data_IF_210737370632
#
_entry.id   IF_210737370632
#
_cell.length_a   1.000
_cell.length_b   1.000
_cell.length_c   1.000
_cell.angle_alpha   90.00
_cell.angle_beta   90.00
_cell.angle_gamma   90.00
#
_symmetry.space_group_name_H-M   'P 1'
#
loop_
_entity.id
_entity.type
_entity.pdbx_description
1 polymer ?
#
# COMPACT_ATOMS: atom_id res chain seq x y z
N UNK A 1 17.22 -18.58 -2.73
CA UNK A 1 17.07 -18.06 -4.30
C UNK A 1 16.95 -16.91 -4.21
N UNK A 2 17.90 -16.23 -5.13
CA UNK A 2 18.09 -14.78 -5.23
C UNK A 2 17.06 -14.32 -6.17
N UNK A 3 16.04 -13.67 -5.80
CA UNK A 3 15.17 -12.86 -6.90
C UNK A 3 16.23 -12.03 -7.69
N UNK A 4 15.98 -11.32 -8.91
CA UNK A 4 16.18 -10.63 -9.90
C UNK A 4 14.90 -9.32 -10.04
N UNK A 5 14.22 -9.65 -9.53
CA UNK A 5 12.75 -8.14 -8.88
C UNK A 5 11.91 -8.62 -7.98
N UNK A 6 11.63 -7.41 -7.17
CA UNK A 6 10.66 -7.18 -6.68
C UNK A 6 9.31 -8.01 -6.66
N UNK A 7 9.23 -7.94 -8.27
CA UNK A 7 8.13 -8.45 -8.91
C UNK A 7 7.72 -10.23 -8.48
N UNK A 8 9.08 -10.60 -8.87
CA UNK A 8 9.37 -11.96 -8.72
C UNK A 8 9.32 -12.61 -7.28
N UNK A 9 9.87 -11.77 -6.45
CA UNK A 9 9.33 -12.14 -4.74
C UNK A 9 8.22 -12.14 -4.41
N UNK A 10 7.09 -11.05 -4.69
CA UNK A 10 5.39 -11.00 -4.83
C UNK A 10 5.00 -12.18 -5.49
N UNK A 11 5.52 -12.54 -6.72
CA UNK A 11 4.65 -13.46 -7.32
C UNK A 11 5.00 -14.92 -6.52
N UNK A 12 6.47 -14.99 -6.02
CA UNK A 12 6.81 -16.37 -5.66
C UNK A 12 6.17 -16.55 -4.55
N UNK A 13 5.51 -16.11 -3.64
CA UNK A 13 5.04 -15.61 -2.08
C UNK A 13 3.45 -15.62 -2.02
N UNK A 14 3.00 -15.60 -3.52
CA UNK A 14 1.14 -15.11 -3.97
C UNK A 14 0.52 -16.35 -3.22
N UNK A 15 1.12 -17.62 -2.75
CA UNK A 15 0.21 -18.39 -2.40
C UNK A 15 0.11 -18.66 -0.98
N UNK A 16 0.96 -18.29 -0.36
CA UNK A 16 1.38 -18.39 1.29
C UNK A 16 1.65 -17.34 1.85
N UNK A 17 1.27 -16.23 1.73
CA UNK A 17 1.89 -14.99 2.04
C UNK A 17 0.76 -14.38 2.65
N UNK A 18 0.34 -14.39 4.31
CA UNK A 18 -1.31 -13.41 4.89
C UNK A 18 -0.09 -12.17 5.23
N UNK A 19 -1.48 -11.46 4.81
CA UNK A 19 -1.28 -9.97 5.01
C UNK A 19 -1.70 -9.60 6.26
N UNK A 20 -1.33 -8.24 7.43
CA UNK A 20 -1.23 -8.61 8.62
C UNK A 20 -1.72 -7.20 8.43
N UNK A 21 -1.75 -5.87 7.72
CA UNK A 21 -2.17 -4.80 7.67
C UNK A 21 -3.70 -4.68 7.39
N UNK A 22 -4.54 -4.34 8.64
CA UNK A 22 -5.82 -4.28 8.78
C UNK A 22 -6.52 -3.11 8.29
N UNK A 23 -7.56 -3.51 7.87
CA UNK A 23 -8.64 -2.24 7.51
C UNK A 23 -9.34 -1.67 8.65
N UNK A 24 -8.63 -0.64 9.27
CA UNK A 24 -9.88 -0.13 10.16
C UNK A 24 -11.28 0.98 9.54
N UNK A 25 -11.86 0.08 9.30
CA UNK A 25 -13.36 0.10 8.78
C UNK A 25 -14.16 1.70 9.22
N UNK A 26 -13.80 1.70 10.75
CA UNK A 26 -14.63 2.84 11.84
C UNK A 26 -13.92 4.28 11.06
N UNK A 27 -12.72 4.05 10.74
CA UNK A 27 -11.75 5.50 10.27
C UNK A 27 -12.75 5.99 9.17
N UNK A 28 -13.28 5.76 8.19
CA UNK A 28 -13.39 5.80 6.97
C UNK A 28 -15.04 5.36 6.59
N UNK A 29 -15.74 5.02 7.38
CA UNK A 29 -16.91 4.60 7.11
C UNK A 29 -18.00 5.71 7.22
N UNK A 30 -17.50 7.07 7.63
CA UNK A 30 -18.41 7.90 7.81
C UNK A 30 -18.39 8.89 6.69
N UNK A 31 -17.63 8.68 5.46
CA UNK A 31 -17.08 9.86 4.40
C UNK A 31 -17.29 8.78 3.23
N UNK A 32 -17.97 7.49 2.93
CA UNK A 32 -18.40 6.76 2.03
C UNK A 32 -19.17 6.05 2.09
N UNK A 33 -20.19 5.61 0.89
CA UNK A 33 -21.61 5.02 0.64
C UNK A 33 -21.47 4.09 -0.16
N UNK A 34 -22.57 2.89 0.00
CA UNK A 34 -22.09 1.50 -0.81
C UNK A 34 -22.29 1.75 -2.45
N UNK A 35 -21.98 3.34 -3.06
CA UNK A 35 -22.01 3.88 -4.18
C UNK A 35 -20.85 4.14 -4.66
N UNK A 36 -19.83 4.70 -3.32
CA UNK A 36 -18.86 5.06 -3.74
C UNK A 36 -17.70 3.94 -4.57
N UNK A 37 -16.80 4.48 -5.79
CA UNK A 37 -16.34 3.69 -6.13
C UNK A 37 -14.74 3.84 -5.47
N UNK A 38 -14.03 2.33 -5.00
CA UNK A 38 -13.36 1.86 -4.03
C UNK A 38 -12.13 1.45 -5.22
N UNK A 39 -11.11 2.18 -5.10
CA UNK A 39 -9.59 1.37 -5.94
C UNK A 39 -8.42 0.94 -4.52
N UNK A 40 -7.88 -0.08 -4.60
CA UNK A 40 -6.75 -0.53 -4.01
C UNK A 40 -5.54 -0.76 -4.60
N UNK A 41 -4.88 0.09 -4.00
CA UNK A 41 -3.63 -0.11 -5.33
C UNK A 41 -2.01 -0.88 -4.51
N UNK A 42 -1.74 -2.25 -5.31
CA UNK A 42 -1.21 -2.65 -4.19
C UNK A 42 -2.18 -4.18 -3.77
N UNK A 43 -3.23 -4.19 -4.21
CA UNK A 43 -4.31 -4.97 -3.80
C UNK A 43 -3.42 -6.46 -2.91
N UNK A 44 -2.85 -6.93 -3.70
CA UNK A 44 -2.51 -8.48 -3.16
C UNK A 44 -3.01 -9.20 -3.78
N UNK A 45 -3.89 -10.10 -3.74
CA UNK A 45 -5.02 -11.06 -3.98
C UNK A 45 -6.52 -10.44 -3.79
N UNK A 46 -6.47 -9.37 -3.02
CA UNK A 46 -7.87 -8.90 -3.03
C UNK A 46 -8.25 -9.03 -1.52
N UNK A 47 -7.83 -8.91 -0.30
CA UNK A 47 -8.47 -9.57 0.91
C UNK A 47 -9.27 -8.09 1.41
N UNK A 48 -8.53 -7.22 1.34
CA UNK A 48 -9.26 -5.54 2.14
C UNK A 48 -10.64 -5.34 0.84
N UNK A 49 -10.58 -6.16 -0.24
CA UNK A 49 -11.92 -5.45 -1.31
C UNK A 49 -12.82 -6.21 -0.89
N UNK A 50 -12.29 -7.40 -0.61
CA UNK A 50 -13.26 -8.70 -0.15
C UNK A 50 -14.04 -7.88 1.04
N UNK A 51 -13.34 -7.49 2.21
CA UNK A 51 -13.77 -6.42 3.42
C UNK A 51 -14.92 -5.61 3.40
N UNK A 52 -14.77 -5.01 2.18
CA UNK A 52 -15.60 -3.92 1.51
C UNK A 52 -16.97 -4.68 1.10
N UNK A 53 -16.75 -5.60 -0.04
CA UNK A 53 -17.73 -6.39 -0.46
C UNK A 53 -18.64 -6.88 -0.04
N UNK A 54 -18.35 -7.68 1.66
CA UNK A 54 -19.14 -8.07 2.51
C UNK A 54 -19.82 -6.85 3.11
N UNK A 55 -19.35 -5.54 3.32
CA UNK A 55 -20.07 -4.72 3.79
C UNK A 55 -21.08 -3.74 3.10
N UNK A 56 -20.97 -4.33 1.41
CA UNK A 56 -21.76 -3.96 0.81
C UNK A 56 -21.90 -2.60 -0.54
N UNK A 57 -20.36 -3.19 -0.67
CA UNK A 57 -20.04 -1.80 -1.73
C UNK A 57 -19.23 -2.67 -3.23
N UNK A 58 -20.04 -2.51 -3.91
CA UNK A 58 -19.82 -3.01 -5.29
C UNK A 58 -18.80 -2.63 -6.58
N UNK A 59 -18.46 -1.13 -6.20
CA UNK A 59 -17.71 -0.47 -7.01
C UNK A 59 -16.71 -0.71 -6.63
N UNK A 60 -15.77 -1.78 -6.70
CA UNK A 60 -14.34 -2.36 -6.12
C UNK A 60 -13.69 -2.62 -7.28
N UNK A 61 -12.29 -2.20 -7.49
CA UNK A 61 -11.18 -1.81 -8.51
C UNK A 61 -10.08 -2.42 -7.27
N UNK A 62 -9.12 -3.57 -7.70
CA UNK A 62 -8.05 -3.44 -7.17
C UNK A 62 -6.57 -3.75 -8.53
N UNK A 63 -5.49 -3.11 -7.72
CA UNK A 63 -4.60 -3.00 -9.04
C UNK A 63 -3.06 -3.52 -8.22
N UNK A 64 -2.69 -4.75 -8.50
CA UNK A 64 -1.23 -5.15 -8.48
C UNK A 64 -0.71 -5.49 -8.89
N UNK A 65 1.32 -5.43 -9.17
CA UNK A 65 1.96 -5.73 -10.09
C UNK A 65 2.10 -6.91 -10.49
N UNK A 66 1.91 -7.67 -8.89
CA UNK A 66 2.18 -9.54 -9.32
C UNK A 66 1.15 -9.84 -9.48
N UNK A 67 1.29 -10.61 -10.95
CA UNK A 67 -0.03 -11.36 -11.51
C UNK A 67 -0.47 -12.43 -11.04
N UNK A 68 0.56 -13.20 -10.31
CA UNK A 68 0.20 -14.54 -9.29
C UNK A 68 -0.61 -13.79 -7.89
N UNK A 69 -0.87 -12.33 -7.48
CA UNK A 69 -1.05 -11.91 -6.83
C UNK A 69 -2.65 -11.71 -7.47
N UNK A 70 -3.05 -11.58 -8.47
CA UNK A 70 -3.88 -11.61 -9.10
C UNK A 70 -5.03 -12.70 -9.68
N UNK A 71 -3.87 -13.47 -9.80
CA UNK A 71 -4.08 -14.79 -10.48
C UNK A 71 -4.84 -15.76 -9.03
N UNK A 72 -4.59 -15.47 -8.23
CA UNK A 72 -4.97 -16.55 -6.35
C UNK A 72 -6.32 -15.42 -6.53
N UNK A 73 -6.12 -14.01 -6.23
CA UNK A 73 -7.31 -12.87 -6.01
C UNK A 73 -8.79 -13.19 -6.87
N UNK A 74 -8.29 -14.01 -8.40
CA UNK A 74 -9.54 -13.98 -9.05
C UNK A 74 -10.13 -15.30 -8.71
N UNK A 75 -9.31 -15.78 -8.54
CA UNK A 75 -9.71 -17.50 -8.08
C UNK A 75 -10.98 -17.54 -6.42
N UNK A 76 -9.92 -16.74 -5.69
CA UNK A 76 -10.75 -16.58 -4.88
C UNK A 76 -12.15 -15.43 -4.52
N UNK A 77 -12.00 -14.55 -5.21
CA UNK A 77 -13.11 -13.66 -5.19
C UNK A 77 -13.20 -13.14 -6.85
N UNK A 78 -13.92 -14.21 -7.59
CA UNK A 78 -14.45 -13.70 -8.90
C UNK A 78 -14.86 -13.06 -8.83
N UNK A 79 -15.67 -12.25 -7.93
CA UNK A 79 -16.46 -10.67 -8.64
C UNK A 79 -16.13 -9.94 -8.03
N UNK A 80 -14.81 -9.21 -7.72
CA UNK A 80 -13.74 -8.35 -7.81
C UNK A 80 -12.88 -8.00 -9.53
N UNK A 81 -13.31 -6.55 -9.12
CA UNK A 81 -12.62 -6.33 -10.51
C UNK A 81 -11.08 -6.31 -10.52
N UNK A 82 -10.30 -7.69 -10.38
CA UNK A 82 -8.80 -6.96 -10.30
C UNK A 82 -7.55 -7.45 -11.34
N UNK A 83 -7.02 -6.45 -11.45
CA UNK A 83 -5.76 -6.01 -12.58
C UNK A 83 -4.50 -5.89 -12.67
N UNK A 84 -3.72 -6.68 -13.28
CA UNK A 84 -2.04 -6.39 -13.38
C UNK A 84 -1.65 -4.97 -13.34
N UNK A 85 -0.95 -4.40 -12.56
CA UNK A 85 -0.85 -3.05 -13.43
C UNK A 85 0.68 -2.99 -13.13
N UNK A 86 1.50 -2.22 -14.35
CA UNK A 86 2.85 -1.82 -14.80
C UNK A 86 3.25 -0.21 -14.54
N UNK A 87 4.33 0.17 -14.55
CA UNK A 87 4.59 1.12 -14.38
C UNK A 87 3.82 2.59 -13.66
N UNK A 88 2.90 2.20 -12.18
CA UNK A 88 2.33 2.93 -11.81
C UNK A 88 1.16 3.76 -12.10
N UNK A 89 1.10 3.49 -13.13
CA UNK A 89 -0.55 3.83 -14.59
C UNK A 89 -1.54 3.03 -14.28
N UNK A 90 -2.42 3.25 -13.55
CA UNK A 90 -3.70 2.94 -13.64
C UNK A 90 -5.05 3.10 -15.09
N UNK A 91 -5.43 2.31 -15.45
CA UNK A 91 -6.56 2.32 -16.37
C UNK A 91 -7.69 2.59 -15.31
N UNK A 92 -7.43 4.21 -15.16
CA UNK A 92 -8.61 4.68 -14.51
C UNK A 92 -9.05 6.37 -14.96
N UNK A 93 -10.30 6.23 -15.02
CA UNK A 93 -10.19 8.14 -15.78
C UNK A 93 -9.87 9.07 -14.69
N UNK A 94 -9.76 10.28 -15.24
CA UNK A 94 -9.64 10.85 -13.79
C UNK A 94 -10.57 11.46 -13.02
N UNK A 95 -10.64 11.87 -11.70
CA UNK A 95 -11.51 12.31 -10.79
C UNK A 95 -12.36 11.18 -10.93
N UNK A 96 -12.77 9.83 -11.20
CA UNK A 96 -13.09 8.80 -10.91
C UNK A 96 -14.28 7.91 -9.70
N UNK A 97 -12.59 8.21 -8.80
CA UNK A 97 -12.59 7.56 -7.87
C UNK A 97 -12.67 7.92 -6.13
N UNK A 98 -13.69 7.66 -5.55
CA UNK A 98 -14.19 7.99 -4.15
C UNK A 98 -12.65 7.83 -3.17
N UNK A 99 -12.24 6.69 -3.03
CA UNK A 99 -11.36 6.07 -2.08
C UNK A 99 -10.46 5.57 -2.99
N UNK A 100 -9.10 6.24 -2.43
CA UNK A 100 -7.98 4.78 -2.64
C UNK A 100 -7.39 4.55 -1.61
N UNK A 101 -7.32 2.93 -1.58
CA UNK A 101 -6.59 2.27 -0.37
C UNK A 101 -4.93 2.10 -0.85
N UNK A 102 -4.25 2.45 0.04
CA UNK A 102 -2.32 2.27 -0.07
C UNK A 102 -2.08 2.05 0.93
N UNK A 103 -2.20 0.57 1.33
CA UNK A 103 -1.47 -0.23 2.78
C UNK A 103 -0.63 -1.43 2.19
N UNK A 104 0.70 -0.64 3.12
CA UNK A 104 1.97 -1.42 3.34
C UNK A 104 2.56 -1.22 1.53
N UNK A 105 2.41 -0.32 0.73
CA UNK A 105 2.42 -0.33 -0.75
C UNK A 105 4.20 0.40 -0.44
N UNK A 106 4.08 1.74 -0.01
CA UNK A 106 5.13 2.47 -0.34
C UNK A 106 6.41 2.22 0.49
N UNK A 107 6.12 0.99 1.46
CA UNK A 107 7.16 0.56 1.82
C UNK A 107 8.18 -0.79 1.11
N UNK A 108 7.11 -1.44 -0.63
CA UNK A 108 7.52 -2.31 -1.49
C UNK A 108 8.32 -1.45 -2.63
N UNK A 109 8.61 0.17 -1.95
CA UNK A 109 8.61 1.16 -3.37
C UNK A 109 9.88 2.04 -2.95
N UNK A 110 11.29 1.49 -3.27
CA UNK A 110 12.21 1.77 -2.41
C UNK A 110 12.76 3.15 -3.12
N UNK A 111 12.39 4.10 -4.18
CA UNK A 111 12.61 4.65 -5.00
C UNK A 111 11.81 5.90 -5.03
N UNK A 112 12.45 7.02 -4.65
CA UNK A 112 11.57 8.27 -4.07
C UNK A 112 10.84 9.09 -5.28
N UNK A 113 11.02 9.08 -6.39
CA UNK A 113 10.58 9.12 -7.89
C UNK A 113 9.57 8.65 -8.43
N UNK A 114 9.15 7.00 -8.24
CA UNK A 114 8.53 6.19 -8.19
C UNK A 114 7.20 6.30 -7.21
N UNK A 115 7.52 6.52 -5.76
CA UNK A 115 6.87 6.90 -5.00
C UNK A 115 5.71 7.96 -4.95
N UNK A 116 6.75 9.29 -5.79
CA UNK A 116 6.18 10.69 -6.21
C UNK A 116 5.24 10.37 -6.85
N UNK A 117 6.09 9.37 -8.38
CA UNK A 117 4.97 8.98 -9.08
C UNK A 117 3.27 9.08 -8.99
N UNK A 118 3.34 7.38 -8.19
CA UNK A 118 2.50 6.99 -7.77
C UNK A 118 1.41 7.68 -7.21
N UNK A 119 1.88 8.55 -6.21
CA UNK A 119 1.03 9.55 -5.52
C UNK A 119 0.97 10.46 -6.33
N UNK A 120 1.39 11.08 -7.49
CA UNK A 120 0.43 11.95 -8.02
C UNK A 120 -0.38 10.56 -8.76
N UNK A 121 -0.03 10.09 -9.55
CA UNK A 121 -1.18 8.74 -10.08
C UNK A 121 -2.85 9.45 -9.38
N UNK A 122 -2.22 8.67 -7.94
CA UNK A 122 -3.58 8.47 -6.98
C UNK A 122 -3.98 9.81 -6.74
N UNK A 123 -3.19 11.12 -6.61
CA UNK A 123 -4.02 12.30 -6.83
C UNK A 123 -5.16 12.51 -8.16
N UNK A 124 -4.68 12.07 -9.45
CA UNK A 124 -5.33 12.02 -10.63
C UNK A 124 -6.61 11.27 -10.75
N UNK A 125 -6.50 10.10 -10.35
CA UNK A 125 -7.68 9.01 -10.47
C UNK A 125 -8.68 9.76 -9.27
N UNK A 126 -8.50 10.42 -8.20
CA UNK A 126 -8.91 10.54 -6.85
C UNK A 126 -9.76 11.39 -7.56
N UNK A 127 -11.65 11.60 -7.02
CA UNK A 127 -12.52 12.81 -7.31
C UNK A 127 -12.00 13.75 -6.61
N UNK A 128 -12.05 15.33 -7.20
CA UNK A 128 -12.58 16.51 -5.89
C UNK A 128 -12.96 15.64 -4.85
N UNK A 129 -12.28 16.11 -3.60
CA UNK A 129 -13.15 15.91 -2.65
C UNK A 129 -13.08 14.43 -1.94
N UNK A 130 -12.09 13.51 -2.66
CA UNK A 130 -12.25 12.44 -2.64
C UNK A 130 -10.75 11.64 -1.68
N UNK A 131 -10.93 10.64 -1.10
CA UNK A 131 -9.85 10.17 -0.42
C UNK A 131 -9.16 8.92 -0.62
N UNK A 132 -7.78 9.00 0.07
CA UNK A 132 -6.65 8.85 0.16
C UNK A 132 -6.85 7.70 1.87
N UNK A 133 -6.85 6.54 1.75
CA UNK A 133 -6.04 5.72 3.00
C UNK A 133 -4.81 5.27 2.82
N UNK A 134 -4.09 5.88 3.89
CA UNK A 134 -2.72 4.92 3.54
C UNK A 134 -2.29 4.40 5.20
N UNK A 135 -2.03 3.26 4.84
CA UNK A 135 -1.09 2.29 5.99
C UNK A 135 0.35 2.47 5.59
N UNK A 136 0.99 2.72 6.42
CA UNK A 136 2.56 2.32 5.97
C UNK A 136 3.47 2.11 7.09
N UNK A 137 4.88 1.45 6.94
CA UNK A 137 5.26 1.68 7.98
C UNK A 137 6.53 3.19 7.94
N UNK A 138 6.98 3.33 9.59
CA UNK A 138 8.15 3.98 10.11
C UNK A 138 9.26 3.23 10.66
N UNK A 139 10.42 4.25 10.73
CA UNK A 139 11.58 4.01 10.94
C UNK A 139 11.19 3.47 11.97
N UNK A 140 11.40 2.64 13.07
CA UNK A 140 11.89 1.98 14.35
C UNK A 140 13.63 1.89 14.69
N UNK A 141 13.56 1.85 15.92
CA UNK A 141 14.80 2.50 16.68
C UNK A 141 15.52 1.06 17.52
N UNK A 142 14.44 0.11 17.72
CA UNK A 142 15.44 -0.85 17.71
C UNK A 142 16.87 -1.72 17.31
N UNK A 143 17.33 -1.95 17.96
CA UNK A 143 19.04 -2.74 17.23
C UNK A 143 19.45 -2.93 16.23
N UNK A 144 17.96 -4.59 15.71
CA UNK A 144 17.82 -5.27 14.82
C UNK A 144 17.55 -3.84 13.75
N UNK A 145 16.75 -2.93 13.72
CA UNK A 145 16.50 -2.13 12.73
C UNK A 145 17.40 -1.54 12.65
N UNK A 146 18.15 -0.91 13.51
CA UNK A 146 19.05 0.12 13.21
C UNK A 146 20.29 -0.83 12.20
N UNK A 147 20.82 -1.68 12.58
CA UNK A 147 21.64 -1.99 12.54
C UNK A 147 21.69 -2.62 10.30
N UNK A 148 20.29 -2.83 10.00
CA UNK A 148 19.60 -3.52 8.75
C UNK A 148 19.32 -2.13 8.17
N UNK A 149 19.28 -1.35 8.48
CA UNK A 149 19.07 0.30 7.78
C UNK A 149 20.78 0.71 7.55
N UNK A 150 21.81 0.46 8.41
CA UNK A 150 23.14 0.88 7.97
C UNK A 150 23.40 0.08 7.09
N UNK A 151 23.61 -1.39 6.92
CA UNK A 151 23.58 -1.75 5.66
C UNK A 151 22.91 -1.69 4.51
N UNK A 152 21.57 -1.39 4.41
CA UNK A 152 20.80 -1.01 3.12
C UNK A 152 20.87 0.31 2.83
N UNK A 153 21.34 1.26 4.04
CA UNK A 153 22.03 2.54 3.14
C UNK A 153 23.56 2.66 2.55
N UNK A 154 24.13 1.59 3.18
CA UNK A 154 25.52 1.50 2.29
C UNK A 154 25.07 0.72 0.89
N UNK A 155 24.04 0.11 0.53
CA UNK A 155 23.88 -0.84 -0.63
C UNK A 155 23.11 -0.03 -1.47
N UNK A 156 21.93 0.55 -1.18
CA UNK A 156 21.04 1.05 -1.62
C UNK A 156 21.20 2.88 -1.62
N UNK A 157 21.97 3.58 -0.69
CA UNK A 157 21.91 4.88 -0.76
C UNK A 157 21.02 5.64 -0.12
N UNK A 158 19.69 5.15 0.43
CA UNK A 158 18.57 5.01 1.22
C UNK A 158 18.22 4.56 2.22
N UNK A 159 18.81 5.56 3.54
CA UNK A 159 18.25 5.05 4.66
C UNK A 159 16.74 4.76 5.23
N UNK A 160 16.70 3.62 5.82
CA UNK A 160 15.58 2.83 6.45
C UNK A 160 15.26 1.53 4.92
N UNK A 161 16.13 1.91 3.81
CA UNK A 161 15.71 0.27 3.31
C UNK A 161 16.33 -0.68 3.83
N UNK A 162 15.82 -2.13 3.41
CA UNK A 162 16.38 -3.44 4.07
C UNK A 162 16.09 -4.29 3.54
N UNK A 163 16.54 -5.61 3.55
CA UNK A 163 16.71 -7.33 2.92
C UNK A 163 15.79 -7.68 4.00
N UNK A 164 14.90 -8.44 3.43
CA UNK A 164 14.52 -9.83 4.83
C UNK A 164 15.32 -10.91 3.79
N UNK A 165 15.35 -11.91 4.49
CA UNK A 165 16.56 -13.09 4.72
C UNK A 165 15.56 -14.07 3.34
N UNK A 166 13.89 -13.97 3.24
CA UNK A 166 13.41 -14.24 2.04
C UNK A 166 13.77 -13.83 0.34
N UNK A 167 14.01 -12.55 0.64
CA UNK A 167 14.34 -11.66 -0.47
C UNK A 167 13.74 -10.51 -1.00
N UNK A 168 12.75 -10.18 0.02
CA UNK A 168 11.89 -8.23 0.12
C UNK A 168 12.87 -7.56 0.21
N UNK A 169 13.22 -6.79 -0.21
CA UNK A 169 13.49 -5.46 -0.36
C UNK A 169 12.21 -4.57 -0.15
N UNK A 170 12.67 -3.65 1.24
CA UNK A 170 11.75 -3.33 1.61
C UNK A 170 12.18 -1.84 2.56
N UNK A 171 11.42 -0.59 2.45
CA UNK A 171 11.92 0.41 3.32
C UNK A 171 11.13 1.12 4.18
N UNK A 172 11.36 1.17 5.50
CA UNK A 172 10.61 2.16 6.49
C UNK A 172 10.89 3.24 6.16
N UNK A 173 10.05 4.41 6.36
CA UNK A 173 10.05 5.93 6.25
C UNK A 173 10.23 6.43 7.15
N UNK A 174 11.15 7.90 7.23
CA UNK A 174 10.74 8.89 8.04
C UNK A 174 9.76 9.46 7.97
N UNK A 175 9.03 9.99 9.11
CA UNK A 175 7.96 11.09 9.18
C UNK A 175 7.51 12.15 8.66
N UNK A 176 9.25 12.94 8.17
CA UNK A 176 9.03 13.77 7.34
C UNK A 176 8.59 13.02 5.82
N UNK A 177 9.25 12.47 5.42
CA UNK A 177 8.95 11.68 3.58
C UNK A 177 7.60 11.20 3.72
N UNK A 178 7.07 10.99 4.91
CA UNK A 178 5.33 10.36 4.36
C UNK A 178 4.41 11.97 4.42
N UNK A 179 5.21 13.25 5.27
CA UNK A 179 4.21 14.26 5.55
C UNK A 179 4.83 15.14 3.76
N UNK A 180 5.82 14.85 3.00
CA UNK A 180 6.01 15.70 2.13
C UNK A 180 5.15 14.62 0.71
N UNK A 181 4.96 13.26 0.47
CA UNK A 181 4.53 12.47 0.14
C UNK A 181 2.53 12.99 0.35
N UNK A 182 2.64 13.40 1.14
CA UNK A 182 0.60 13.34 1.78
C UNK A 182 0.31 15.06 1.60
N UNK A 183 1.57 15.60 1.33
CA UNK A 183 1.52 17.09 1.34
C UNK A 183 0.70 17.83 0.76
N UNK A 184 0.00 17.47 -0.95
CA UNK A 184 -1.23 17.42 -1.40
C UNK A 184 -2.68 17.33 -1.11
N UNK A 185 -2.54 16.29 -0.33
CA UNK A 185 -3.63 16.28 0.91
C UNK A 185 -4.59 17.06 2.08
N UNK A 186 -5.29 17.26 2.35
CA UNK A 186 -6.03 17.57 3.43
C UNK A 186 -6.30 16.83 4.67
N UNK A 187 -5.45 16.36 5.62
CA UNK A 187 -5.41 15.60 6.65
C UNK A 187 -7.06 15.49 6.97
N UNK A 188 -7.32 14.02 7.39
CA UNK A 188 -8.44 13.42 7.64
C UNK A 188 -8.03 12.78 9.61
N UNK A 189 -7.27 11.81 9.39
CA UNK A 189 -6.68 11.37 10.01
C UNK A 189 -5.04 11.15 9.67
N UNK A 190 -4.06 11.44 10.97
CA UNK A 190 -2.95 11.49 11.04
C UNK A 190 -2.19 11.33 12.21
N UNK A 191 -1.85 9.46 12.77
CA UNK A 191 -1.94 8.92 13.43
C UNK A 191 -0.47 8.24 12.96
N UNK A 192 0.03 7.90 14.63
CA UNK A 192 1.22 6.86 14.87
C UNK A 192 0.37 5.71 14.69
N UNK A 193 1.04 4.52 14.76
CA UNK A 193 0.52 3.28 15.09
C UNK A 193 0.98 1.99 15.31
N UNK A 194 1.21 0.99 15.76
CA UNK A 194 2.25 -0.04 15.71
C UNK A 194 1.82 -1.02 14.54
N UNK A 195 2.18 -1.69 14.02
CA UNK A 195 1.61 -2.93 13.47
C UNK A 195 2.17 -4.27 13.60
N UNK A 196 1.68 -4.77 13.49
CA UNK A 196 2.25 -6.55 13.59
C UNK A 196 2.62 -6.79 12.30
N UNK A 197 4.03 -7.37 11.96
CA UNK A 197 4.67 -7.44 10.42
C UNK A 197 4.22 -9.34 9.90
N UNK A 198 4.15 -9.79 9.13
CA UNK A 198 4.04 -10.67 8.54
C UNK A 198 5.15 -11.87 9.39
N UNK A 199 6.45 -11.67 9.86
CA UNK A 199 7.54 -11.91 10.11
C UNK A 199 6.99 -12.18 12.06
N UNK A 200 6.31 -11.81 12.26
CA UNK A 200 5.64 -11.34 14.02
C UNK A 200 6.44 -10.50 15.14
N UNK A 201 6.74 -9.61 13.99
CA UNK A 201 7.35 -8.19 14.57
C UNK A 201 6.42 -7.49 14.87
N UNK A 202 6.31 -6.68 15.94
CA UNK A 202 6.26 -5.37 16.10
C UNK A 202 6.72 -4.11 15.65
N UNK A 203 6.36 -3.42 14.35
CA UNK A 203 6.80 -1.85 14.20
C UNK A 203 6.16 -0.96 14.26
N UNK A 204 6.91 0.07 13.83
CA UNK A 204 6.56 2.05 14.19
C UNK A 204 5.32 1.53 12.52
N UNK A 205 4.17 2.32 12.53
CA UNK A 205 3.64 2.49 11.12
C UNK A 205 2.71 4.12 11.45
N UNK A 206 2.54 4.46 10.25
CA UNK A 206 1.53 5.73 9.96
C UNK A 206 0.11 4.65 9.62
N UNK A 207 -0.95 5.80 10.03
CA UNK A 207 -2.30 6.05 9.34
C UNK A 207 -2.93 7.34 9.09
N UNK A 208 -3.17 7.26 7.69
CA UNK A 208 -3.07 8.56 7.32
C UNK A 208 -4.17 8.43 6.44
N UNK A 209 -5.27 9.16 6.48
CA UNK A 209 -6.41 9.55 5.64
C UNK A 209 -6.66 11.17 5.31
N UNK A 210 -6.24 11.22 3.45
CA UNK A 210 -6.20 12.75 3.34
C UNK A 210 -7.09 12.73 2.19
N UNK A 211 -7.90 13.92 2.36
CA UNK A 211 -8.89 14.47 1.64
C UNK A 211 -8.21 15.04 0.08
N UNK A 212 -8.50 14.91 -0.82
CA UNK A 212 -7.69 15.50 -2.55
C UNK A 212 -8.78 17.13 -2.35
N UNK A 213 -7.61 17.72 -2.19
CA UNK A 213 -8.06 19.80 -3.21
C UNK A 213 -9.05 19.42 -3.92
#
# INVERSE_FOLDING_TARGET
MQFTSQTDYWNSVAKSKEFTTNLNYGLIAPFIKPESNILDYGCGYGRTLNEFHEKGFHYLTGFDYAAEMISSGKKRFPFLNLKVCQDNKMDIPSDSTDLVLLFAVLTCIIDNEKQQELMNEIQRVLKPGGLIYLNDFLLNNDERNLVRYEIGFEKYGTYGVFELTEGAILRHHDPLRMKELTKNFIPVVDEKTLFQTMNGHTSNGIIFIGRKR
#
